data_IF_949390522079
#
_entry.id   IF_949390522079
#
_cell.length_a   1.000
_cell.length_b   1.000
_cell.length_c   1.000
_cell.angle_alpha   90.00
_cell.angle_beta   90.00
_cell.angle_gamma   90.00
#
_symmetry.space_group_name_H-M   'P 1'
#
loop_
_entity.id
_entity.type
_entity.pdbx_description
1 polymer ?
#
# COMPACT_ATOMS: atom_id res chain seq x y z
N UNK A 1 12.32 10.30 10.08
CA UNK A 1 11.17 9.40 10.35
C UNK A 1 11.54 8.32 11.12
N UNK A 2 11.81 8.02 12.42
CA UNK A 2 12.33 6.87 12.70
C UNK A 2 11.04 6.17 13.38
N UNK A 3 11.08 4.82 13.17
CA UNK A 3 9.64 3.83 13.54
C UNK A 3 8.80 4.26 14.79
N UNK A 4 8.05 5.40 14.77
CA UNK A 4 7.24 6.07 15.68
C UNK A 4 5.62 5.82 15.65
N UNK A 5 5.24 4.70 16.04
CA UNK A 5 4.11 3.96 16.32
C UNK A 5 3.65 3.28 15.69
N UNK A 6 4.00 2.88 14.56
CA UNK A 6 4.23 1.67 13.91
C UNK A 6 5.03 0.69 14.45
N UNK A 7 4.16 -0.58 14.14
CA UNK A 7 4.66 -1.78 14.97
C UNK A 7 5.93 -2.56 14.29
N UNK A 8 6.82 -3.33 14.69
CA UNK A 8 7.57 -4.07 13.52
C UNK A 8 7.72 -5.24 14.12
N UNK A 9 7.16 -5.95 13.03
CA UNK A 9 6.64 -7.43 13.88
C UNK A 9 7.70 -8.90 12.71
N UNK A 10 8.17 -9.65 13.54
CA UNK A 10 9.00 -10.58 12.82
C UNK A 10 8.85 -11.88 12.93
N UNK A 11 8.62 -12.42 12.16
CA UNK A 11 8.20 -14.26 11.76
C UNK A 11 9.33 -15.10 10.98
N UNK A 12 9.52 -15.84 11.81
CA UNK A 12 10.94 -17.10 11.25
C UNK A 12 10.02 -18.22 11.08
N UNK A 13 10.68 -18.85 9.73
CA UNK A 13 10.30 -20.07 8.98
C UNK A 13 11.14 -20.68 8.71
N UNK A 14 10.97 -22.08 9.25
CA UNK A 14 11.81 -23.54 8.77
C UNK A 14 11.54 -24.43 8.18
N UNK A 15 11.43 -24.59 7.61
CA UNK A 15 11.38 -25.90 6.52
C UNK A 15 12.33 -26.39 5.73
N UNK A 16 11.91 -26.37 4.03
CA UNK A 16 13.13 -26.32 3.40
C UNK A 16 13.74 -25.77 3.20
N UNK A 17 14.06 -24.27 3.63
CA UNK A 17 14.63 -23.49 3.79
C UNK A 17 14.61 -22.81 5.43
N UNK A 18 15.70 -21.56 5.71
CA UNK A 18 15.35 -20.89 6.38
C UNK A 18 15.31 -18.81 6.13
N UNK A 19 14.00 -18.63 6.80
CA UNK A 19 13.64 -17.36 6.22
C UNK A 19 13.14 -16.77 7.46
N UNK A 20 13.49 -15.32 7.49
CA UNK A 20 12.94 -14.20 8.50
C UNK A 20 12.00 -13.43 7.72
N UNK A 21 10.79 -13.16 7.76
CA UNK A 21 9.94 -12.10 7.67
C UNK A 21 9.71 -10.76 8.75
N UNK A 22 10.41 -9.97 7.69
CA UNK A 22 9.97 -8.72 8.92
C UNK A 22 9.56 -7.48 8.54
N UNK A 23 8.65 -7.75 9.22
CA UNK A 23 7.38 -6.80 8.86
C UNK A 23 7.25 -5.17 9.81
N UNK A 24 7.45 -3.82 8.69
CA UNK A 24 7.83 -2.68 9.51
C UNK A 24 6.75 -1.69 8.77
N UNK A 25 5.55 -1.18 9.60
CA UNK A 25 4.48 -0.57 9.64
C UNK A 25 4.72 1.14 8.83
N UNK A 26 4.94 1.02 7.49
CA UNK A 26 5.65 2.34 6.88
C UNK A 26 5.17 2.60 5.45
N UNK A 27 5.37 3.08 4.96
CA UNK A 27 5.31 3.47 3.42
C UNK A 27 6.02 2.91 2.76
N UNK A 28 6.94 2.90 3.13
CA UNK A 28 8.60 2.66 2.86
C UNK A 28 9.70 2.41 3.79
N UNK A 29 10.42 1.31 2.83
CA UNK A 29 11.72 1.49 4.05
C UNK A 29 13.25 1.71 2.43
N UNK A 30 14.03 2.85 2.92
CA UNK A 30 15.56 2.76 2.55
C UNK A 30 16.04 1.60 1.94
N UNK A 31 16.93 2.01 0.72
CA UNK A 31 17.82 0.60 0.46
C UNK A 31 18.72 -0.15 1.65
N UNK A 32 19.41 1.24 2.14
CA UNK A 32 20.47 0.74 3.23
C UNK A 32 20.03 0.62 4.39
N UNK A 33 18.76 0.93 5.14
CA UNK A 33 17.95 0.63 6.30
C UNK A 33 17.70 -1.04 5.42
N UNK A 34 17.19 -1.68 4.39
CA UNK A 34 17.12 -2.45 4.08
C UNK A 34 18.28 -3.56 4.23
N UNK A 35 19.49 -3.58 3.50
CA UNK A 35 19.87 -3.90 3.28
C UNK A 35 20.64 -4.24 5.02
N UNK A 36 20.62 -3.43 5.82
CA UNK A 36 21.53 -3.62 7.35
C UNK A 36 20.17 -4.53 7.82
N UNK A 37 19.03 -4.34 7.66
CA UNK A 37 18.26 -5.71 8.38
C UNK A 37 18.41 -7.25 7.80
N UNK A 38 18.72 -7.09 6.47
CA UNK A 38 18.84 -8.54 5.35
C UNK A 38 20.64 -9.04 6.37
N UNK A 39 21.27 -8.18 6.06
CA UNK A 39 22.70 -8.84 6.89
C UNK A 39 22.36 -9.12 8.34
N UNK A 40 21.91 -8.36 9.11
CA UNK A 40 21.19 -9.33 10.59
C UNK A 40 20.48 -10.41 10.72
N UNK A 41 19.72 -10.88 9.37
CA UNK A 41 19.75 -12.24 9.31
C UNK A 41 20.25 -13.04 9.08
N UNK A 42 20.72 -12.40 8.03
CA UNK A 42 22.04 -13.66 6.73
C UNK A 42 23.52 -13.79 8.21
N UNK A 43 23.74 -13.02 8.96
CA UNK A 43 24.20 -13.29 10.04
C UNK A 43 23.93 -14.25 11.39
N UNK A 44 22.50 -14.34 11.24
CA UNK A 44 22.06 -15.42 12.14
C UNK A 44 21.84 -16.88 11.05
N UNK A 45 22.15 -17.06 9.90
CA UNK A 45 22.09 -18.10 8.94
C UNK A 45 20.76 -18.13 7.96
N UNK A 46 20.04 -16.73 8.25
CA UNK A 46 18.65 -17.00 7.27
C UNK A 46 18.65 -15.80 6.09
N UNK A 47 18.00 -16.62 5.43
CA UNK A 47 17.63 -15.11 4.16
C UNK A 47 16.34 -14.37 4.81
N UNK A 48 16.58 -13.07 4.62
CA UNK A 48 15.79 -12.15 5.22
C UNK A 48 14.94 -11.17 4.35
N UNK A 49 13.41 -11.12 4.70
CA UNK A 49 12.63 -10.51 3.73
C UNK A 49 11.97 -9.32 4.18
N UNK A 50 12.29 -8.00 3.94
CA UNK A 50 11.74 -6.89 4.42
C UNK A 50 10.39 -6.58 3.58
N UNK A 51 9.53 -6.09 4.18
CA UNK A 51 8.16 -5.74 3.97
C UNK A 51 7.89 -4.65 5.01
N UNK A 52 7.01 -3.85 3.71
CA UNK A 52 6.59 -2.62 4.42
C UNK A 52 4.79 -2.84 4.02
N UNK A 53 4.39 -2.32 5.22
CA UNK A 53 2.76 -2.31 5.31
C UNK A 53 2.24 -1.28 5.59
N UNK A 54 1.59 -0.46 4.67
CA UNK A 54 0.64 0.44 5.43
C UNK A 54 -0.44 0.44 6.18
N UNK A 55 -0.72 0.51 7.47
CA UNK A 55 -2.02 0.53 8.19
C UNK A 55 -3.04 1.67 7.82
N UNK A 56 -2.38 2.68 6.98
CA UNK A 56 -3.44 3.84 7.07
C UNK A 56 -3.89 4.40 8.59
N UNK A 57 -3.06 4.44 9.56
CA UNK A 57 -3.02 4.93 10.39
C UNK A 57 -2.87 6.43 10.51
N UNK A 58 -1.81 6.68 10.16
CA UNK A 58 -0.96 8.23 9.55
C UNK A 58 -0.99 9.01 8.48
N UNK A 59 -1.73 8.54 7.16
CA UNK A 59 -1.72 9.10 6.10
C UNK A 59 -1.70 10.71 6.53
N UNK A 60 -0.87 11.50 6.36
CA UNK A 60 -1.10 13.12 6.35
C UNK A 60 -0.24 14.14 5.06
N UNK A 61 0.11 13.32 3.74
CA UNK A 61 0.33 13.84 2.84
C UNK A 61 0.07 13.10 1.25
N UNK A 62 -0.79 12.90 0.45
CA UNK A 62 -1.08 12.53 -0.32
C UNK A 62 0.47 13.39 -1.52
N UNK A 63 1.01 12.04 -2.09
CA UNK A 63 1.99 11.97 -3.00
C UNK A 63 3.32 11.98 -2.42
N UNK A 64 3.81 11.77 -1.16
CA UNK A 64 5.07 11.67 -0.75
C UNK A 64 4.98 10.15 -0.32
N UNK A 65 5.79 9.13 -0.90
CA UNK A 65 6.40 7.87 -0.47
C UNK A 65 7.43 8.71 0.92
N UNK A 66 7.36 8.77 1.98
CA UNK A 66 7.86 9.15 3.21
C UNK A 66 8.61 7.85 3.27
N UNK A 67 9.69 7.33 2.33
CA UNK A 67 10.51 6.35 3.28
C UNK A 67 11.18 6.41 4.49
N UNK A 68 10.98 5.48 5.40
CA UNK A 68 11.67 5.02 6.77
C UNK A 68 13.40 4.82 6.45
N UNK A 69 13.71 5.31 7.32
CA UNK A 69 14.82 5.62 7.53
C UNK A 69 15.30 4.61 9.28
N UNK A 70 15.67 3.49 9.48
CA UNK A 70 16.32 3.01 10.84
C UNK A 70 17.89 3.57 11.45
N UNK A 71 17.10 4.23 12.70
CA UNK A 71 18.19 4.47 13.80
C UNK A 71 19.30 3.28 13.83
N UNK A 72 20.39 3.81 14.79
CA UNK A 72 20.90 2.41 15.65
C UNK A 72 20.16 1.69 16.46
N UNK A 73 19.34 2.60 16.81
CA UNK A 73 18.42 2.12 18.43
C UNK A 73 17.48 0.91 17.25
N UNK A 74 16.61 1.18 15.99
CA UNK A 74 15.71 0.32 15.86
C UNK A 74 16.46 -0.36 15.13
N UNK A 75 17.73 -0.96 15.08
CA UNK A 75 18.80 -1.94 14.48
C UNK A 75 18.61 -2.95 15.79
N UNK A 76 19.05 -2.55 16.74
CA UNK A 76 19.06 -3.19 18.03
C UNK A 76 17.83 -3.66 18.64
N UNK A 77 16.46 -3.22 18.42
CA UNK A 77 15.44 -3.75 18.75
C UNK A 77 15.00 -4.98 17.53
N UNK A 78 15.03 -4.29 16.17
CA UNK A 78 14.83 -5.31 15.52
C UNK A 78 15.91 -6.96 15.89
N UNK A 79 17.18 -6.65 15.75
CA UNK A 79 18.01 -7.64 16.44
C UNK A 79 17.58 -8.41 17.61
N UNK A 80 16.71 -7.76 18.31
CA UNK A 80 16.69 -8.58 19.34
C UNK A 80 15.13 -8.93 19.50
N UNK A 81 14.27 -8.98 18.51
CA UNK A 81 13.07 -9.25 18.09
C UNK A 81 13.15 -10.78 17.18
N UNK A 82 14.17 -10.42 16.60
CA UNK A 82 15.04 -11.61 15.47
C UNK A 82 15.29 -12.90 16.53
N UNK A 83 15.71 -12.50 17.19
CA UNK A 83 16.25 -13.72 18.06
C UNK A 83 15.60 -13.80 18.91
N UNK A 84 14.66 -13.25 19.45
CA UNK A 84 13.69 -13.82 20.26
C UNK A 84 12.79 -14.63 19.57
N UNK A 85 12.31 -14.32 18.13
CA UNK A 85 11.30 -15.02 17.36
C UNK A 85 12.19 -16.41 16.95
N UNK A 86 13.39 -16.02 16.65
CA UNK A 86 14.44 -17.87 16.43
C UNK A 86 14.01 -18.77 17.90
N UNK A 87 14.51 -17.97 18.96
CA UNK A 87 14.15 -18.96 20.23
C UNK A 87 12.67 -19.10 20.44
N UNK A 88 11.57 -18.63 20.10
CA UNK A 88 10.07 -19.07 20.89
C UNK A 88 9.27 -19.47 19.14
N UNK A 89 10.28 -20.14 18.49
CA UNK A 89 9.70 -20.88 17.33
C UNK A 89 9.22 -22.37 17.87
N UNK A 90 8.15 -22.83 17.05
CA UNK A 90 7.47 -24.03 17.42
C UNK A 90 6.75 -24.88 16.40
N UNK A 91 6.56 -25.75 16.50
CA UNK A 91 6.25 -26.72 15.65
C UNK A 91 4.78 -26.37 14.75
N UNK A 92 4.91 -25.92 14.17
CA UNK A 92 3.16 -25.24 13.34
C UNK A 92 3.12 -26.06 12.12
N UNK A 93 1.54 -26.53 11.38
CA UNK A 93 1.22 -26.64 10.69
C UNK A 93 0.80 -25.56 10.07
N UNK A 94 1.04 -25.05 8.96
CA UNK A 94 0.76 -24.43 7.74
C UNK A 94 -0.35 -24.96 6.86
N UNK A 95 -1.31 -25.03 6.18
CA UNK A 95 -2.18 -24.99 5.31
C UNK A 95 -2.26 -24.03 4.63
N UNK A 96 -2.13 -23.74 3.32
CA UNK A 96 -2.04 -23.17 2.30
C UNK A 96 -3.30 -23.83 1.49
N UNK A 97 -4.68 -22.44 1.70
CA UNK A 97 -5.53 -22.86 0.66
C UNK A 97 -5.50 -21.47 -0.67
N UNK A 98 -4.96 -22.33 -1.46
CA UNK A 98 -5.23 -21.15 -2.87
C UNK A 98 -6.67 -21.04 -3.17
N UNK A 99 -7.09 -20.41 -2.64
CA UNK A 99 -8.93 -19.81 -3.00
C UNK A 99 -8.12 -18.58 -4.25
N UNK A 100 -8.83 -19.05 -5.42
CA UNK A 100 -8.78 -17.98 -6.50
C UNK A 100 -9.88 -17.35 -5.98
N UNK A 101 -10.08 -16.25 -5.53
CA UNK A 101 -11.03 -15.28 -5.22
C UNK A 101 -11.19 -14.07 -6.11
N UNK A 102 -11.92 -14.34 -7.05
CA UNK A 102 -12.02 -13.04 -8.59
C UNK A 102 -12.68 -11.80 -7.43
N UNK A 103 -11.62 -11.05 -6.95
CA UNK A 103 -11.60 -9.73 -6.60
C UNK A 103 -11.90 -9.13 -7.97
N UNK A 104 -13.26 -8.89 -7.93
CA UNK A 104 -13.85 -7.54 -8.10
C UNK A 104 -13.68 -6.50 -7.72
N UNK A 105 -12.13 -5.41 -7.67
CA UNK A 105 -11.94 -4.77 -7.50
C UNK A 105 -11.94 -3.72 -8.72
N UNK A 106 -12.74 -2.85 -8.39
CA UNK A 106 -13.08 -1.46 -9.56
C UNK A 106 -10.94 -1.09 -10.10
N UNK A 107 -11.10 -2.07 -11.48
CA UNK A 107 -10.27 -1.71 -12.06
C UNK A 107 -9.48 -0.70 -12.64
N UNK A 108 -8.72 -0.65 -13.36
CA UNK A 108 -7.64 0.33 -14.21
C UNK A 108 -8.78 1.02 -15.11
N UNK A 109 -9.61 0.37 -16.00
CA UNK A 109 -10.94 0.62 -16.89
C UNK A 109 -11.73 1.43 -16.19
N UNK A 110 -12.20 1.48 -14.72
CA UNK A 110 -13.29 2.48 -14.55
C UNK A 110 -12.47 3.83 -14.04
N UNK A 111 -11.57 3.84 -14.77
CA UNK A 111 -10.58 5.39 -14.33
C UNK A 111 -10.72 6.12 -15.62
N UNK A 112 -10.70 4.96 -16.49
CA UNK A 112 -11.29 5.78 -18.21
C UNK A 112 -12.40 5.84 -18.07
N UNK A 113 -13.35 4.92 -17.98
CA UNK A 113 -14.94 5.10 -17.86
C UNK A 113 -15.21 6.38 -17.06
N UNK A 114 -14.66 6.30 -16.14
CA UNK A 114 -14.89 7.70 -14.98
C UNK A 114 -14.41 9.28 -15.98
N UNK A 115 -13.50 9.48 -16.65
CA UNK A 115 -13.17 10.26 -16.83
C UNK A 115 -14.16 10.20 -18.31
N UNK A 116 -14.03 9.46 -19.01
CA UNK A 116 -15.10 9.15 -20.42
C UNK A 116 -16.54 9.42 -19.92
N UNK A 117 -16.99 9.58 -18.87
CA UNK A 117 -18.40 9.71 -18.34
C UNK A 117 -18.40 11.44 -17.77
N UNK A 118 -17.23 11.69 -17.35
CA UNK A 118 -16.91 13.25 -17.24
C UNK A 118 -17.30 14.11 -18.40
N UNK A 119 -16.45 13.87 -19.35
CA UNK A 119 -16.26 14.22 -20.83
C UNK A 119 -17.75 14.03 -21.57
N UNK A 120 -18.21 12.82 -21.48
CA UNK A 120 -19.31 12.84 -22.00
C UNK A 120 -20.24 13.86 -21.75
N UNK A 121 -20.84 13.80 -20.49
CA UNK A 121 -21.55 14.78 -19.20
C UNK A 121 -20.92 16.06 -19.67
N UNK A 122 -20.06 16.67 -19.81
CA UNK A 122 -19.71 17.63 -20.28
C UNK A 122 -19.69 18.41 -21.79
N UNK A 123 -19.58 17.55 -22.46
CA UNK A 123 -20.12 17.13 -23.94
C UNK A 123 -21.42 17.71 -24.19
N UNK A 124 -22.63 16.94 -23.73
CA UNK A 124 -23.92 17.18 -23.87
C UNK A 124 -24.25 18.37 -22.92
N UNK A 125 -23.68 18.72 -21.75
CA UNK A 125 -23.74 20.08 -21.31
C UNK A 125 -23.38 21.11 -21.81
N UNK A 126 -22.36 21.50 -22.35
CA UNK A 126 -21.92 22.26 -23.46
C UNK A 126 -23.12 22.73 -25.02
N UNK A 127 -23.90 21.24 -25.30
CA UNK A 127 -24.76 20.92 -26.19
C UNK A 127 -26.11 21.89 -25.91
N UNK A 128 -26.67 21.50 -24.54
CA UNK A 128 -28.27 21.30 -24.41
C UNK A 128 -28.42 22.62 -23.57
N UNK A 129 -27.35 23.46 -23.06
CA UNK A 129 -27.39 24.72 -22.44
C UNK A 129 -27.64 25.54 -23.54
N UNK A 130 -26.87 25.57 -24.16
CA UNK A 130 -26.72 27.10 -25.62
C UNK A 130 -28.28 26.59 -25.66
N UNK A 131 -28.69 25.44 -26.54
CA UNK A 131 -29.84 25.00 -27.36
C UNK A 131 -30.78 25.65 -26.40
N UNK A 132 -31.12 24.95 -25.23
CA UNK A 132 -32.01 25.29 -24.33
C UNK A 132 -32.30 26.84 -24.34
N UNK A 133 -31.03 27.53 -23.85
CA UNK A 133 -31.22 29.27 -24.02
C UNK A 133 -32.01 30.04 -25.26
N UNK A 134 -31.45 29.41 -26.10
CA UNK A 134 -31.88 29.89 -27.58
C UNK A 134 -33.42 29.06 -28.04
N UNK A 135 -34.00 28.31 -27.30
CA UNK A 135 -35.47 27.85 -27.44
C UNK A 135 -36.14 28.73 -26.79
N UNK A 136 -35.10 29.07 -25.52
CA UNK A 136 -36.02 30.24 -24.43
C UNK A 136 -35.87 31.32 -25.57
N UNK A 137 -35.42 31.97 -25.60
CA UNK A 137 -35.01 33.16 -26.43
C UNK A 137 -36.97 32.90 -27.74
N UNK A 138 -36.08 32.07 -28.41
CA UNK A 138 -37.27 32.40 -29.66
C UNK A 138 -38.96 32.02 -29.19
N UNK A 139 -38.98 30.71 -27.84
CA UNK A 139 -40.54 31.25 -27.55
C UNK A 139 -40.73 32.69 -26.87
N UNK A 140 -39.91 32.82 -26.59
CA UNK A 140 -39.91 34.62 -25.49
C UNK A 140 -40.25 35.74 -27.06
N UNK A 141 -39.72 35.00 -27.82
CA UNK A 141 -40.42 36.18 -29.43
C UNK A 141 -40.99 35.62 -29.84
N UNK A 142 -41.46 34.69 -29.57
CA UNK A 142 -43.29 34.23 -30.46
C UNK A 142 -43.89 34.48 -29.51
N UNK A 143 -44.10 34.29 -28.06
CA UNK A 143 -45.15 34.18 -27.25
C UNK A 143 -45.61 35.89 -26.67
N UNK A 144 -44.20 36.65 -26.33
CA UNK A 144 -44.32 38.23 -27.01
C UNK A 144 -44.23 39.28 -27.52
#
# INVERSE_FOLDING_TARGET
NTIDKGGVSVAVFEGNGKVILVSIDTNGIKNKSRESIEKMGKERGYATIVCTTDTHGKNAVEGAVNDCDISKKDEKEIAKLMDKAIATKSRASAETFLVKSELKVLGEHQLSEIIATINSTWAVTKLVMPTTLLLILIGFFLLF
#
